data_IF_510655782069
#
_entry.id   IF_510655782069
#
_cell.length_a   1.000
_cell.length_b   1.000
_cell.length_c   1.000
_cell.angle_alpha   90.00
_cell.angle_beta   90.00
_cell.angle_gamma   90.00
#
_symmetry.space_group_name_H-M   'P 1'
#
loop_
_entity.id
_entity.type
_entity.pdbx_description
1 polymer ?
#
# COMPACT_ATOMS: atom_id res chain seq x y z
N UNK A 1 18.35 2.76 0.27
CA UNK A 1 17.16 2.23 -0.04
C UNK A 1 15.94 3.06 -0.90
N UNK A 2 16.80 3.31 -2.16
CA UNK A 2 16.34 2.75 -3.48
C UNK A 2 15.76 1.44 -3.50
N UNK A 3 16.64 0.76 -3.18
CA UNK A 3 16.70 -0.78 -3.40
C UNK A 3 14.84 -1.53 -3.27
N UNK A 4 14.68 -0.62 -2.61
CA UNK A 4 13.64 -0.64 -2.42
C UNK A 4 12.08 -1.11 -2.67
N UNK A 5 12.15 0.33 -3.85
CA UNK A 5 10.94 0.35 -4.66
C UNK A 5 11.51 0.18 -6.25
N UNK A 6 10.71 -0.97 -7.06
CA UNK A 6 10.92 -1.23 -8.15
C UNK A 6 10.40 -0.49 -9.17
N UNK A 7 11.12 -0.45 -10.32
CA UNK A 7 10.70 1.03 -11.38
C UNK A 7 9.51 0.66 -11.60
N UNK A 8 8.38 -0.25 -11.89
CA UNK A 8 7.52 -0.44 -12.18
C UNK A 8 6.50 -0.29 -10.75
N UNK A 9 6.82 0.40 -9.58
CA UNK A 9 5.58 0.79 -8.11
C UNK A 9 5.55 2.08 -8.65
N UNK A 10 4.42 2.87 -8.91
CA UNK A 10 4.14 3.97 -9.16
C UNK A 10 3.35 4.74 -8.25
N UNK A 11 2.54 3.89 -7.69
CA UNK A 11 1.69 4.04 -6.30
C UNK A 11 2.45 4.78 -5.38
N UNK A 12 2.14 5.99 -4.76
CA UNK A 12 2.73 6.68 -3.53
C UNK A 12 4.21 6.85 -3.39
N UNK A 13 4.60 6.86 -4.57
CA UNK A 13 6.17 7.37 -5.16
C UNK A 13 5.65 8.63 -5.72
N UNK A 14 6.67 10.01 -5.10
CA UNK A 14 6.60 10.85 -5.16
C UNK A 14 7.19 11.33 -7.06
N UNK A 15 6.55 12.14 -7.84
CA UNK A 15 6.67 11.94 -9.15
C UNK A 15 6.78 11.02 -10.34
N UNK A 16 5.89 9.73 -10.10
CA UNK A 16 5.41 8.77 -10.65
C UNK A 16 3.98 9.17 -10.41
N UNK A 17 3.51 8.90 -11.98
CA UNK A 17 2.01 9.16 -12.12
C UNK A 17 1.28 8.15 -12.21
N UNK A 18 -0.40 8.17 -11.73
CA UNK A 18 -0.98 6.95 -11.98
C UNK A 18 -0.96 7.00 -13.72
N UNK A 19 -0.71 8.15 -14.54
CA UNK A 19 -1.31 7.25 -16.36
C UNK A 19 0.05 6.35 -16.62
N UNK A 20 1.06 6.54 -16.55
CA UNK A 20 2.38 5.53 -16.48
C UNK A 20 1.72 4.38 -15.94
N UNK A 21 1.16 4.35 -15.37
CA UNK A 21 0.29 2.59 -14.75
C UNK A 21 -0.57 1.59 -15.48
N UNK A 22 -1.25 3.30 -16.14
CA UNK A 22 -2.53 2.79 -17.40
C UNK A 22 -1.78 2.86 -18.51
N UNK A 23 -0.30 3.74 -19.12
CA UNK A 23 0.06 3.39 -20.73
C UNK A 23 0.42 1.97 -20.41
N UNK A 24 1.25 2.07 -19.55
CA UNK A 24 1.83 0.36 -19.48
C UNK A 24 0.85 -0.66 -19.65
N UNK A 25 -0.26 -0.48 -18.80
CA UNK A 25 -1.54 -1.85 -18.90
C UNK A 25 -1.82 -1.75 -20.20
N UNK A 26 -1.51 -1.17 -21.39
CA UNK A 26 -2.31 -0.76 -22.21
C UNK A 26 -1.62 -1.49 -23.17
N UNK A 27 -0.24 -0.84 -22.85
CA UNK A 27 0.28 -1.75 -23.65
C UNK A 27 0.96 -2.93 -23.64
N UNK A 28 0.58 -3.44 -22.56
CA UNK A 28 0.99 -5.09 -22.14
C UNK A 28 -0.33 -6.00 -22.79
N UNK A 29 -1.44 -5.20 -23.13
CA UNK A 29 -2.55 -6.00 -23.62
C UNK A 29 -3.01 -5.50 -24.91
N UNK A 30 -1.77 -4.48 -25.53
CA UNK A 30 -1.98 -4.52 -26.70
C UNK A 30 -2.08 -5.38 -27.70
N UNK A 31 -2.88 -5.57 -28.56
CA UNK A 31 -3.09 -6.72 -29.64
C UNK A 31 -3.78 -8.53 -28.93
N UNK A 32 -4.04 -7.74 -28.02
CA UNK A 32 -4.62 -9.18 -27.15
C UNK A 32 -6.08 -9.41 -27.93
N UNK A 33 -6.48 -8.46 -28.78
CA UNK A 33 -7.86 -8.61 -29.61
C UNK A 33 -7.59 -9.45 -30.69
N UNK A 34 -6.51 -9.70 -31.32
CA UNK A 34 -6.14 -10.55 -32.51
C UNK A 34 -5.88 -12.11 -32.84
N UNK A 35 -6.88 -12.52 -33.05
CA UNK A 35 -6.85 -14.03 -33.67
C UNK A 35 -5.47 -14.95 -33.73
N UNK A 36 -4.42 -14.40 -34.75
CA UNK A 36 -3.74 -14.51 -35.62
C UNK A 36 -2.37 -14.86 -34.57
N UNK A 37 -2.34 -14.33 -32.96
CA UNK A 37 -1.20 -14.25 -32.47
C UNK A 37 -1.74 -15.37 -31.11
N UNK A 38 -0.67 -15.55 -30.26
CA UNK A 38 -0.40 -16.92 -29.28
C UNK A 38 -1.25 -16.82 -28.35
N UNK A 39 -2.25 -17.88 -27.54
CA UNK A 39 -2.92 -17.55 -26.45
C UNK A 39 -2.13 -16.62 -25.39
N UNK A 40 -3.32 -15.57 -24.55
CA UNK A 40 -2.76 -14.80 -23.58
C UNK A 40 -3.93 -14.48 -22.48
N UNK A 41 -3.47 -14.42 -21.56
CA UNK A 41 -4.34 -13.86 -20.08
C UNK A 41 -3.86 -12.38 -19.69
N UNK A 42 -4.56 -11.81 -18.96
CA UNK A 42 -4.13 -10.95 -18.00
C UNK A 42 -4.85 -11.31 -16.14
N UNK A 43 -3.94 -11.14 -15.32
CA UNK A 43 -4.61 -11.96 -14.29
C UNK A 43 -4.41 -10.37 -13.32
N UNK A 44 -5.69 -9.85 -12.71
CA UNK A 44 -5.67 -8.86 -11.61
C UNK A 44 -5.34 -9.23 -10.53
N UNK A 45 -4.65 -8.93 -9.67
CA UNK A 45 -4.61 -9.40 -7.92
C UNK A 45 -5.15 -8.06 -7.42
N UNK A 46 -6.35 -7.91 -6.50
CA UNK A 46 -7.12 -7.27 -5.93
C UNK A 46 -6.94 -7.05 -4.35
N UNK A 47 -6.26 -6.87 -3.11
CA UNK A 47 -6.18 -6.75 -1.98
C UNK A 47 -7.71 -6.33 -1.09
N UNK A 48 -8.78 -6.97 -1.26
CA UNK A 48 -9.35 -6.57 0.03
C UNK A 48 -9.25 -5.91 1.04
N UNK A 49 -9.60 -4.12 1.40
CA UNK A 49 -9.20 -3.73 2.71
C UNK A 49 -8.04 -3.94 3.14
N UNK A 50 -6.30 -3.61 2.12
CA UNK A 50 -5.15 -4.12 2.61
C UNK A 50 -5.22 -3.50 3.84
N UNK A 51 -5.93 -2.25 4.03
CA UNK A 51 -5.08 -1.65 5.43
C UNK A 51 -5.92 -2.41 6.59
N UNK A 52 -6.94 -3.35 6.73
CA UNK A 52 -7.55 -3.73 7.33
C UNK A 52 -7.03 -5.42 7.75
N UNK A 53 -6.23 -5.80 6.69
CA UNK A 53 -6.57 -7.43 6.65
C UNK A 53 -4.95 -7.89 6.33
N UNK A 54 -3.80 -6.61 6.85
CA UNK A 54 -2.28 -6.55 6.42
C UNK A 54 -2.08 -7.07 8.45
N UNK A 55 -1.41 -8.29 8.65
CA UNK A 55 -1.12 -8.20 9.73
C UNK A 55 0.17 -7.28 9.73
N UNK A 56 0.42 -6.97 10.83
CA UNK A 56 0.95 -5.25 11.59
C UNK A 56 2.24 -5.92 11.82
N UNK A 57 2.20 -7.11 12.86
CA UNK A 57 3.83 -7.21 12.69
C UNK A 57 4.40 -7.85 11.52
N UNK A 58 3.71 -8.58 10.56
CA UNK A 58 4.09 -8.76 9.51
C UNK A 58 5.26 -7.32 8.40
N UNK A 59 4.92 -6.13 9.01
CA UNK A 59 5.22 -5.06 8.40
C UNK A 59 6.70 -4.68 9.40
N UNK A 60 6.74 -5.02 10.53
CA UNK A 60 8.14 -4.98 11.71
C UNK A 60 8.44 -6.11 10.98
N UNK A 61 8.45 -7.53 10.54
CA UNK A 61 9.24 -8.12 10.58
C UNK A 61 10.00 -8.21 9.15
N UNK A 62 8.97 -7.36 8.17
CA UNK A 62 9.80 -6.99 6.65
C UNK A 62 10.90 -5.81 6.78
N UNK A 63 10.57 -4.56 7.91
CA UNK A 63 11.58 -3.50 7.97
C UNK A 63 12.76 -4.43 8.30
N UNK A 64 12.41 -5.18 9.39
CA UNK A 64 14.03 -5.63 9.93
C UNK A 64 14.90 -6.69 9.19
N UNK A 65 13.85 -7.38 8.32
CA UNK A 65 14.58 -8.33 6.88
C UNK A 65 15.41 -7.58 6.18
N UNK A 66 14.68 -6.01 5.63
CA UNK A 66 15.73 -4.97 5.07
C UNK A 66 16.72 -4.76 5.95
N UNK A 67 16.88 -4.65 6.87
CA UNK A 67 18.18 -4.27 7.90
C UNK A 67 17.90 -2.78 7.93
N UNK A 68 16.33 -2.00 7.86
CA UNK A 68 16.36 -1.18 8.54
C UNK A 68 17.01 -0.43 10.05
N UNK A 69 17.45 0.49 10.21
CA UNK A 69 18.14 1.16 11.55
C UNK A 69 16.83 0.84 12.97
N UNK A 70 17.10 0.03 13.92
CA UNK A 70 15.86 0.02 15.25
C UNK A 70 15.08 1.15 15.61
N UNK A 71 15.46 2.01 15.43
CA UNK A 71 14.78 3.36 15.54
C UNK A 71 14.04 3.82 14.78
N UNK A 72 14.07 4.05 13.87
CA UNK A 72 13.42 3.77 12.58
C UNK A 72 11.89 3.20 12.39
N UNK A 73 12.57 1.52 12.55
CA UNK A 73 11.30 0.24 13.27
C UNK A 73 10.59 0.67 14.02
N UNK A 74 11.04 1.33 15.33
CA UNK A 74 10.29 1.28 16.57
C UNK A 74 9.04 2.59 16.26
N UNK A 75 10.02 3.55 15.58
CA UNK A 75 8.86 5.21 14.93
C UNK A 75 7.56 4.78 14.30
N UNK A 76 7.99 3.63 13.51
CA UNK A 76 6.85 3.03 12.48
C UNK A 76 6.06 2.08 13.53
N UNK A 77 6.65 0.92 14.56
CA UNK A 77 5.62 0.20 15.41
C UNK A 77 4.65 1.04 16.50
N UNK A 78 5.50 2.31 16.91
CA UNK A 78 4.79 2.91 17.71
C UNK A 78 3.43 3.91 16.73
N UNK A 79 3.51 4.23 15.96
CA UNK A 79 2.27 4.54 14.44
C UNK A 79 1.22 3.43 14.38
N UNK A 80 1.86 2.52 14.02
CA UNK A 80 0.41 1.41 13.69
C UNK A 80 -0.05 0.94 14.79
N UNK A 81 0.46 0.65 15.80
CA UNK A 81 0.05 0.55 17.42
C UNK A 81 -1.10 1.03 18.14
N UNK A 82 -0.38 3.12 18.14
CA UNK A 82 -0.71 3.95 18.92
C UNK A 82 -2.22 4.46 18.10
N UNK A 83 -2.41 3.85 16.82
CA UNK A 83 -3.73 5.09 16.27
C UNK A 83 -4.86 5.02 17.08
N UNK A 84 -4.89 6.56 17.40
CA UNK A 84 -6.44 6.49 17.74
C UNK A 84 -7.35 7.94 17.18
N UNK A 85 -8.48 7.97 16.97
CA UNK A 85 -9.23 9.27 16.40
C UNK A 85 -10.26 9.89 17.28
N UNK A 86 -10.46 11.20 16.84
CA UNK A 86 -11.99 11.55 17.51
C UNK A 86 -12.46 12.23 16.82
N UNK A 87 -14.15 11.66 17.27
CA UNK A 87 -15.16 12.22 16.33
C UNK A 87 -15.24 13.51 16.76
N UNK A 88 -15.57 14.65 16.11
CA UNK A 88 -16.00 16.38 16.22
C UNK A 88 -17.63 16.03 15.82
N UNK A 89 -18.74 16.40 16.73
CA UNK A 89 -19.71 16.33 16.16
C UNK A 89 -20.26 18.16 17.05
N UNK A 90 -21.11 18.34 16.14
CA UNK A 90 -21.00 19.60 15.43
C UNK A 90 -20.59 21.24 16.17
N UNK A 91 -19.03 20.57 15.97
CA UNK A 91 -17.32 21.20 16.06
C UNK A 91 -17.25 21.74 17.48
N UNK A 92 -17.59 20.68 17.97
CA UNK A 92 -17.54 20.14 19.38
C UNK A 92 -16.69 19.07 19.26
N UNK A 93 -15.31 19.07 19.59
CA UNK A 93 -14.63 17.59 19.70
C UNK A 93 -15.03 16.87 20.74
N UNK A 94 -15.90 15.94 20.62
CA UNK A 94 -16.24 14.80 21.67
C UNK A 94 -14.92 14.37 22.66
N UNK A 95 -14.71 14.91 23.97
CA UNK A 95 -13.49 13.95 24.63
C UNK A 95 -13.02 12.41 24.30
N UNK A 96 -13.57 11.86 23.73
CA UNK A 96 -13.75 10.40 23.59
C UNK A 96 -12.49 10.22 22.17
N UNK A 97 -11.58 9.74 22.45
CA UNK A 97 -10.82 9.09 21.97
C UNK A 97 -10.67 7.67 21.56
N UNK A 98 -10.92 7.10 20.43
CA UNK A 98 -11.27 5.98 20.08
C UNK A 98 -10.29 5.28 19.53
N UNK A 99 -10.05 4.00 20.25
CA UNK A 99 -8.55 3.34 19.87
C UNK A 99 -9.28 2.93 18.49
N UNK A 100 -8.07 2.71 17.58
CA UNK A 100 -8.20 2.19 16.19
C UNK A 100 -7.75 0.80 16.30
N UNK A 101 -8.86 -0.36 16.55
CA UNK A 101 -8.80 -1.79 16.77
C UNK A 101 -8.68 -2.54 15.42
N UNK A 102 -7.16 -2.57 15.35
CA UNK A 102 -6.75 -3.04 13.95
C UNK A 102 -6.78 -4.74 14.24
N UNK A 103 -7.22 -5.91 13.52
CA UNK A 103 -7.36 -7.25 13.72
C UNK A 103 -6.33 -8.11 13.22
#
# INVERSE_FOLDING_TARGET
MTDAIEPNQSAFVKGRLLVENVLLASELVNGYHKSSISTRCAIKFDIAKAFDTVKWSFIVKVLQAMNLPCMFINWIHICISTASFSVAVNGGIGGLLYKCQRY
#
